data_IF_012797363986
#
_entry.id   IF_012797363986
#
_cell.length_a   1.000
_cell.length_b   1.000
_cell.length_c   1.000
_cell.angle_alpha   90.00
_cell.angle_beta   90.00
_cell.angle_gamma   90.00
#
_symmetry.space_group_name_H-M   'P 1'
#
loop_
_entity.id
_entity.type
_entity.pdbx_description
1 polymer ?
#
# COMPACT_ATOMS: atom_id res chain seq x y z
N UNK A 1 17.52 -4.00 6.32
CA UNK A 1 17.95 -5.68 6.15
C UNK A 1 18.70 -6.07 6.80
N UNK A 2 19.93 -5.34 7.08
CA UNK A 2 21.18 -6.15 8.06
C UNK A 2 20.92 -6.48 9.09
N UNK A 3 19.95 -5.68 9.64
CA UNK A 3 20.27 -6.23 11.62
C UNK A 3 19.20 -7.53 11.84
N UNK A 4 18.38 -8.03 11.14
CA UNK A 4 17.45 -9.52 11.24
C UNK A 4 18.54 -10.86 10.49
N UNK A 5 19.02 -10.25 9.31
CA UNK A 5 19.58 -11.27 8.20
C UNK A 5 21.02 -11.55 8.70
N UNK A 6 21.40 -12.53 8.63
CA UNK A 6 23.15 -12.90 9.00
C UNK A 6 23.81 -12.87 7.84
N UNK A 7 24.91 -12.45 7.57
CA UNK A 7 25.37 -13.02 6.09
C UNK A 7 25.41 -14.39 6.02
N UNK A 8 25.06 -14.78 4.66
CA UNK A 8 25.11 -15.95 4.14
C UNK A 8 24.20 -17.75 4.34
N UNK A 9 23.35 -17.04 5.57
CA UNK A 9 22.07 -18.14 5.83
C UNK A 9 21.26 -17.90 4.96
N UNK A 10 20.42 -18.63 4.73
CA UNK A 10 19.49 -18.76 4.25
C UNK A 10 18.12 -18.95 4.69
N UNK A 11 16.99 -18.41 4.31
CA UNK A 11 16.06 -18.45 5.59
C UNK A 11 14.41 -18.92 4.92
N UNK A 12 14.09 -19.01 5.57
CA UNK A 12 11.96 -18.81 4.97
C UNK A 12 11.91 -18.24 5.57
N UNK A 13 11.01 -17.12 4.72
CA UNK A 13 10.43 -16.07 5.34
C UNK A 13 8.99 -15.64 4.99
N UNK A 14 7.92 -15.79 5.58
CA UNK A 14 6.72 -15.35 5.36
C UNK A 14 6.45 -13.98 5.41
N UNK A 15 5.90 -13.37 4.32
CA UNK A 15 5.40 -12.52 3.84
C UNK A 15 3.66 -12.05 3.70
N UNK A 16 3.31 -11.20 4.48
CA UNK A 16 2.06 -11.09 4.20
C UNK A 16 1.30 -9.74 4.19
N UNK A 17 1.06 -9.28 3.20
CA UNK A 17 0.15 -8.25 2.88
C UNK A 17 -1.40 -8.01 4.19
N UNK A 18 -1.51 -6.64 4.41
CA UNK A 18 -3.23 -6.63 4.69
C UNK A 18 -3.59 -6.50 3.44
N UNK A 19 -4.95 -6.91 3.47
CA UNK A 19 -6.31 -6.92 2.46
C UNK A 19 -7.27 -5.35 1.98
N UNK A 20 -6.41 -4.41 2.52
CA UNK A 20 -6.87 -3.17 2.98
C UNK A 20 -6.64 -2.40 1.00
N UNK A 21 -6.87 -3.15 0.05
CA UNK A 21 -6.52 -2.43 -1.17
C UNK A 21 -5.03 -3.13 -1.70
N UNK A 22 -5.05 -2.66 -3.17
CA UNK A 22 -3.48 -3.48 -3.52
C UNK A 22 -2.97 -2.98 -3.53
N UNK A 23 -2.72 -1.64 -2.69
CA UNK A 23 -1.33 -0.66 -2.05
C UNK A 23 -0.60 -1.49 -1.57
N UNK A 24 -1.13 -2.35 -0.51
CA UNK A 24 -0.47 -3.48 0.47
C UNK A 24 0.88 -4.48 -0.59
N UNK A 25 -0.05 -4.87 -1.06
CA UNK A 25 0.53 -6.06 -1.75
C UNK A 25 1.56 -5.31 -2.93
N UNK A 26 1.32 -4.03 -3.53
CA UNK A 26 2.36 -3.95 -4.41
C UNK A 26 3.41 -3.10 -3.90
N UNK A 27 3.29 -2.78 -2.72
CA UNK A 27 4.29 -2.42 -1.49
C UNK A 27 5.65 -3.46 -0.94
N UNK A 28 5.20 -4.75 -1.13
CA UNK A 28 5.74 -5.72 -0.54
C UNK A 28 6.77 -6.43 -1.83
N UNK A 29 5.93 -5.95 -3.26
CA UNK A 29 6.80 -6.64 -4.20
C UNK A 29 8.36 -6.47 -4.62
N UNK A 30 8.87 -5.52 -3.90
CA UNK A 30 10.24 -4.68 -3.82
C UNK A 30 10.80 -5.44 -3.09
N UNK A 31 9.73 -5.80 -1.79
CA UNK A 31 10.54 -6.81 -0.56
C UNK A 31 11.09 -8.22 -0.63
N UNK A 32 9.99 -8.64 -1.95
CA UNK A 32 10.17 -10.41 -1.80
C UNK A 32 10.65 -10.17 -2.97
N UNK A 33 10.78 -9.35 -3.86
CA UNK A 33 12.31 -9.24 -5.10
C UNK A 33 13.70 -9.59 -4.57
N UNK A 34 14.15 -8.38 -3.63
CA UNK A 34 15.06 -8.24 -3.14
C UNK A 34 15.22 -9.53 -2.07
N UNK A 35 14.32 -9.93 -0.86
CA UNK A 35 14.46 -11.61 -1.02
C UNK A 35 14.52 -12.48 -1.40
N UNK A 36 14.10 -12.66 -3.05
CA UNK A 36 14.30 -13.60 -3.44
C UNK A 36 15.95 -13.51 -4.36
N UNK A 37 16.00 -12.36 -4.47
CA UNK A 37 17.32 -11.98 -5.35
C UNK A 37 18.86 -12.21 -4.04
N UNK A 38 18.43 -12.13 -2.87
CA UNK A 38 19.67 -12.49 -1.30
C UNK A 38 19.31 -14.00 -1.53
N UNK A 39 18.87 -15.03 -2.28
CA UNK A 39 18.30 -16.04 -2.43
C UNK A 39 17.73 -17.08 -0.88
N UNK A 40 16.54 -16.37 -0.44
CA UNK A 40 15.62 -16.95 0.65
C UNK A 40 14.60 -17.37 -0.08
N UNK A 41 14.23 -18.12 0.38
CA UNK A 41 12.84 -19.02 0.53
C UNK A 41 11.74 -18.17 0.72
N UNK A 42 10.91 -17.45 0.13
CA UNK A 42 9.74 -16.73 0.09
C UNK A 42 8.73 -17.31 0.28
N UNK A 43 7.78 -17.22 1.13
CA UNK A 43 6.18 -17.76 1.17
C UNK A 43 5.37 -16.43 1.12
N UNK A 44 4.35 -17.10 0.37
CA UNK A 44 3.25 -15.22 0.37
C UNK A 44 1.94 -16.01 1.19
N UNK A 45 1.36 -15.01 2.62
CA UNK A 45 0.43 -15.08 2.76
C UNK A 45 -0.84 -14.13 2.61
N UNK A 46 -1.32 -14.22 1.50
CA UNK A 46 -2.61 -13.29 0.61
C UNK A 46 -4.17 -14.04 0.27
N UNK A 47 -5.08 -13.46 0.37
CA UNK A 47 -6.26 -14.05 -0.46
C UNK A 47 -6.63 -12.91 -1.28
N UNK A 48 -7.96 -13.18 -2.43
CA UNK A 48 -8.60 -12.45 -3.25
C UNK A 48 -7.48 -11.61 -4.53
N UNK A 49 -7.86 -10.84 -4.71
CA UNK A 49 -6.80 -9.49 -5.78
C UNK A 49 -5.59 -9.23 -5.42
N UNK A 50 -4.84 -9.44 -3.86
CA UNK A 50 -3.52 -9.21 -3.33
C UNK A 50 -2.86 -10.72 -3.69
N UNK A 51 -3.69 -11.41 -3.77
CA UNK A 51 -3.10 -13.40 -3.91
C UNK A 51 -2.76 -13.15 -5.44
N UNK A 52 -3.75 -12.95 -6.26
CA UNK A 52 -3.50 -12.54 -7.60
C UNK A 52 -2.87 -12.10 -8.00
N UNK A 53 -2.28 -10.81 -7.42
CA UNK A 53 -1.30 -9.87 -8.20
C UNK A 53 -0.17 -10.43 -7.89
N UNK A 54 0.11 -10.82 -6.85
CA UNK A 54 1.50 -11.62 -6.12
C UNK A 54 2.10 -12.98 -6.89
N UNK A 55 0.42 -13.64 -7.33
CA UNK A 55 0.66 -14.53 -7.73
C UNK A 55 1.31 -14.79 -9.10
N UNK A 56 0.48 -13.75 -10.25
CA UNK A 56 0.88 -12.74 -11.46
C UNK A 56 2.88 -12.47 -10.79
N UNK A 57 2.96 -11.49 -10.18
CA UNK A 57 4.68 -11.13 -9.67
C UNK A 57 5.39 -12.09 -9.57
N UNK A 58 5.29 -13.45 -9.19
CA UNK A 58 5.52 -14.53 -8.36
C UNK A 58 5.61 -16.04 -8.51
N UNK A 59 5.23 -16.41 -9.78
CA UNK A 59 4.44 -17.51 -10.39
C UNK A 59 5.13 -18.60 -9.69
N UNK A 60 6.33 -18.95 -9.48
CA UNK A 60 7.58 -19.27 -8.87
C UNK A 60 6.79 -19.64 -6.76
N UNK A 61 6.56 -18.89 -6.47
CA UNK A 61 6.63 -18.42 -4.93
C UNK A 61 5.44 -19.35 -4.28
N UNK A 62 5.76 -20.02 -3.01
CA UNK A 62 4.50 -20.37 -2.30
C UNK A 62 3.47 -19.56 -1.90
N UNK A 63 2.05 -19.69 -2.46
CA UNK A 63 1.02 -18.55 -1.49
C UNK A 63 0.20 -19.47 -1.15
N UNK A 64 0.09 -19.08 0.29
CA UNK A 64 -0.81 -19.72 1.04
C UNK A 64 -2.26 -18.69 1.41
N UNK A 65 -3.22 -19.63 1.41
CA UNK A 65 -4.70 -18.98 1.97
C UNK A 65 -4.36 -18.60 3.15
N UNK A 66 -4.57 -16.87 3.26
CA UNK A 66 -4.75 -15.94 4.41
C UNK A 66 -5.86 -14.87 4.28
N UNK A 67 -6.69 -15.18 4.93
CA UNK A 67 -7.98 -14.26 5.04
C UNK A 67 -7.58 -13.27 5.71
N UNK A 68 -8.14 -12.43 5.05
CA UNK A 68 -8.11 -10.64 5.13
C UNK A 68 -9.29 -10.54 6.22
N UNK A 69 -8.99 -8.75 6.78
CA UNK A 69 -9.66 -8.16 8.10
C UNK A 69 -11.32 -7.81 6.95
N UNK A 70 -11.03 -7.88 5.68
CA UNK A 70 -12.45 -7.94 5.30
C UNK A 70 -13.22 -6.48 5.15
N UNK A 71 -12.14 -5.20 6.08
CA UNK A 71 -12.94 -3.94 6.42
C UNK A 71 -13.77 -3.55 5.33
N UNK A 72 -15.71 -2.80 5.62
CA UNK A 72 -15.75 -2.47 4.87
C UNK A 72 -16.16 -0.59 4.63
N UNK A 73 -15.83 0.00 3.86
CA UNK A 73 -15.87 1.67 4.24
C UNK A 73 -17.36 1.53 4.07
N UNK A 74 -17.71 2.67 4.74
CA UNK A 74 -18.87 3.77 4.60
C UNK A 74 -18.87 4.61 3.25
N UNK A 75 -19.86 4.17 2.39
CA UNK A 75 -20.12 5.35 1.52
C UNK A 75 -20.31 6.98 1.94
N UNK A 76 -21.23 7.08 3.41
CA UNK A 76 -20.96 8.60 3.44
C UNK A 76 -19.69 8.76 4.62
N UNK A 77 -18.75 9.63 4.11
CA UNK A 77 -17.62 10.05 4.61
C UNK A 77 -17.39 10.04 6.15
N UNK A 78 -18.74 10.95 6.68
CA UNK A 78 -19.03 11.49 7.95
C UNK A 78 -19.36 10.27 8.95
N UNK A 79 -19.93 8.73 8.26
CA UNK A 79 -19.91 7.84 8.91
C UNK A 79 -18.99 6.68 8.82
N UNK A 80 -17.84 6.88 8.93
CA UNK A 80 -16.66 6.24 8.15
C UNK A 80 -16.22 5.67 9.70
N UNK A 81 -15.63 6.60 10.72
CA UNK A 81 -15.09 6.83 11.70
C UNK A 81 -16.13 5.38 12.18
N UNK A 82 -17.05 5.65 12.32
CA UNK A 82 -18.44 5.14 13.39
C UNK A 82 -18.35 3.11 12.92
N UNK A 83 -18.48 3.80 11.32
CA UNK A 83 -18.70 2.24 10.55
C UNK A 83 -17.72 0.96 11.00
N UNK A 84 -15.96 1.72 11.10
CA UNK A 84 -14.85 1.51 11.44
C UNK A 84 -14.71 0.88 12.66
N UNK A 85 -15.18 1.70 13.45
CA UNK A 85 -15.59 1.26 15.30
C UNK A 85 -16.48 -0.27 15.40
N UNK A 86 -17.29 0.13 14.83
CA UNK A 86 -18.51 -1.17 14.70
C UNK A 86 -17.87 -2.33 13.94
N UNK A 87 -17.22 -2.37 13.33
CA UNK A 87 -16.21 -3.74 12.93
C UNK A 87 -15.11 -4.05 14.03
N UNK A 88 -14.68 -3.43 14.68
CA UNK A 88 -13.76 -3.81 16.04
C UNK A 88 -13.97 -5.23 16.58
N UNK A 89 -14.95 -5.84 16.46
CA UNK A 89 -14.87 -7.65 16.90
C UNK A 89 -14.62 -8.33 16.20
N UNK A 90 -15.11 -7.85 14.54
CA UNK A 90 -14.27 -8.38 13.66
C UNK A 90 -12.95 -8.16 13.42
N UNK A 91 -12.68 -7.28 13.80
CA UNK A 91 -11.13 -7.25 13.68
C UNK A 91 -10.08 -7.84 14.32
N UNK A 92 -10.90 -8.06 15.81
CA UNK A 92 -10.25 -8.74 16.60
C UNK A 92 -10.25 -10.30 16.68
N UNK A 93 -11.16 -10.48 16.18
CA UNK A 93 -11.25 -11.83 15.52
C UNK A 93 -10.38 -12.30 14.26
N UNK A 94 -10.26 -10.94 13.30
CA UNK A 94 -9.16 -11.80 12.50
C UNK A 94 -7.96 -12.26 13.17
N UNK A 95 -7.47 -11.37 13.83
CA UNK A 95 -5.94 -11.04 14.64
C UNK A 95 -6.11 -12.55 15.38
N UNK A 96 -7.20 -12.83 16.38
CA UNK A 96 -6.76 -14.15 16.47
C UNK A 96 -7.09 -15.01 15.86
N UNK A 97 -7.64 -15.20 14.57
CA UNK A 97 -7.43 -16.24 13.67
C UNK A 97 -5.73 -15.86 13.15
N UNK A 98 -5.28 -14.84 12.66
CA UNK A 98 -4.09 -15.13 12.15
C UNK A 98 -2.79 -15.28 12.96
N UNK A 99 -3.23 -15.41 14.47
CA UNK A 99 -1.96 -15.66 15.64
C UNK A 99 -2.13 -17.72 15.82
N UNK A 100 -3.45 -18.20 15.34
CA UNK A 100 -3.92 -19.03 15.39
C UNK A 100 -3.06 -20.44 13.97
N UNK A 101 -3.58 -19.54 12.72
CA UNK A 101 -2.96 -20.14 11.55
C UNK A 101 -1.07 -19.75 11.67
N UNK A 102 -0.66 -19.00 12.12
CA UNK A 102 0.45 -18.72 11.84
C UNK A 102 1.08 -19.82 13.02
N UNK A 103 1.03 -20.11 14.12
CA UNK A 103 1.27 -21.66 14.94
C UNK A 103 1.31 -22.44 14.04
N UNK A 104 0.43 -22.60 13.16
CA UNK A 104 -0.02 -23.97 12.22
C UNK A 104 1.17 -24.02 11.14
N UNK A 105 1.34 -22.72 10.34
CA UNK A 105 2.42 -22.27 9.20
C UNK A 105 3.79 -22.62 9.52
N UNK A 106 4.11 -21.88 11.13
CA UNK A 106 5.45 -22.33 11.44
C UNK A 106 5.93 -23.34 11.04
N UNK A 107 5.60 -24.03 12.35
CA UNK A 107 5.69 -25.55 12.01
C UNK A 107 5.85 -26.49 10.80
N UNK A 108 4.84 -26.13 9.82
CA UNK A 108 4.84 -26.55 8.46
C UNK A 108 5.79 -26.67 7.60
N UNK A 109 5.68 -24.91 7.61
CA UNK A 109 6.39 -24.84 6.30
C UNK A 109 7.93 -24.30 7.10
N UNK A 110 8.25 -24.36 8.81
CA UNK A 110 9.93 -24.35 9.06
C UNK A 110 9.91 -22.85 8.72
N UNK A 111 9.11 -21.87 8.77
CA UNK A 111 9.07 -20.42 8.90
C UNK A 111 10.51 -20.28 9.67
N UNK A 112 11.04 -19.58 9.73
CA UNK A 112 12.64 -18.39 10.13
C UNK A 112 12.13 -17.00 10.15
N UNK A 113 11.20 -15.75 9.66
CA UNK A 113 11.13 -14.83 9.74
C UNK A 113 9.92 -14.36 9.02
N UNK A 114 8.51 -13.65 9.77
CA UNK A 114 7.60 -12.78 9.49
C UNK A 114 7.97 -11.52 9.21
N UNK A 115 7.33 -11.56 7.95
CA UNK A 115 7.11 -9.79 7.40
C UNK A 115 5.79 -9.39 7.10
N UNK A 116 5.14 -8.72 8.40
CA UNK A 116 3.28 -8.82 8.52
C UNK A 116 3.14 -7.21 7.79
N UNK A 117 2.78 -7.17 6.52
CA UNK A 117 2.47 -5.85 6.54
C UNK A 117 1.36 -5.32 6.99
N UNK A 118 0.72 -4.19 8.02
CA UNK A 118 -0.29 -4.25 8.98
C UNK A 118 -1.16 -5.20 9.16
N UNK A 119 -0.53 -6.29 9.38
CA UNK A 119 -1.28 -7.56 9.68
C UNK A 119 -0.82 -7.96 11.47
N UNK A 120 -1.60 -7.27 12.34
CA UNK A 120 -1.50 -7.15 13.77
C UNK A 120 -1.27 -8.45 14.58
N UNK A 121 -1.87 -9.63 13.60
CA UNK A 121 -1.75 -10.83 14.70
C UNK A 121 -0.53 -12.04 14.02
N UNK A 122 0.15 -11.42 13.20
CA UNK A 122 1.07 -11.85 12.52
C UNK A 122 2.99 -12.04 13.38
N UNK A 123 2.51 -11.69 14.97
CA UNK A 123 3.59 -11.78 15.84
C UNK A 123 4.33 -13.06 16.10
N UNK A 124 4.88 -13.50 16.45
CA UNK A 124 5.24 -15.08 17.51
C UNK A 124 6.76 -14.34 18.14
N UNK A 125 6.66 -14.94 19.27
CA UNK A 125 7.48 -15.12 20.53
C UNK A 125 8.88 -15.96 20.06
N UNK A 126 8.73 -16.79 19.47
CA UNK A 126 9.42 -18.02 18.78
C UNK A 126 10.82 -17.36 18.01
N UNK A 127 10.16 -17.01 16.76
CA UNK A 127 11.09 -16.59 16.03
C UNK A 127 10.21 -15.07 15.35
N UNK A 128 11.97 -13.98 14.44
CA UNK A 128 11.78 -12.61 14.75
C UNK A 128 10.56 -12.15 13.70
N UNK A 129 10.07 -11.09 13.85
CA UNK A 129 9.00 -10.73 13.35
C UNK A 129 9.08 -9.41 13.47
N UNK A 130 8.97 -9.04 11.63
CA UNK A 130 8.59 -7.59 11.70
C UNK A 130 7.49 -6.98 11.32
N UNK A 131 6.82 -5.75 11.67
CA UNK A 131 5.67 -5.13 11.39
C UNK A 131 5.76 -4.34 10.70
N UNK A 132 5.28 -3.84 9.25
CA UNK A 132 5.64 -3.09 8.24
C UNK A 132 4.29 -1.91 8.42
N UNK A 133 4.60 -0.55 8.77
CA UNK A 133 3.70 0.21 8.68
C UNK A 133 4.20 1.72 8.38
N UNK A 134 3.48 2.56 7.84
CA UNK A 134 3.35 4.00 7.05
C UNK A 134 2.55 4.97 8.29
N UNK A 135 1.77 4.25 9.09
CA UNK A 135 0.95 4.85 10.26
C UNK A 135 1.30 4.36 11.47
N UNK A 136 2.25 5.13 12.04
CA UNK A 136 2.59 5.07 13.33
C UNK A 136 1.35 5.83 13.80
N UNK A 137 1.36 7.28 13.45
CA UNK A 137 -0.04 7.94 14.12
C UNK A 137 -1.41 7.68 12.98
N UNK A 138 -2.50 7.12 13.59
CA UNK A 138 -3.35 6.93 12.58
C UNK A 138 -4.35 8.08 12.64
N UNK A 139 -4.69 9.38 11.93
CA UNK A 139 -5.09 10.27 11.90
C UNK A 139 -6.71 10.49 12.45
N UNK A 140 -7.42 11.23 13.17
CA UNK A 140 -8.36 11.44 13.76
C UNK A 140 -9.29 13.01 14.02
N UNK A 141 -10.42 13.23 13.67
CA UNK A 141 -11.11 14.33 14.05
C UNK A 141 -10.70 14.72 15.07
N UNK A 142 -10.37 14.04 16.67
CA UNK A 142 -9.70 15.30 17.68
C UNK A 142 -8.67 14.09 18.18
N UNK A 143 -7.77 15.41 19.25
CA UNK A 143 -6.31 14.68 19.48
C UNK A 143 -6.83 13.27 20.36
N UNK A 144 -7.72 13.72 21.30
CA UNK A 144 -7.38 12.72 22.03
C UNK A 144 -7.66 11.25 22.02
N UNK A 145 -8.81 11.43 20.60
CA UNK A 145 -8.88 9.92 20.00
C UNK A 145 -7.48 9.78 19.16
N UNK A 146 -7.02 10.54 18.44
CA UNK A 146 -5.60 10.09 17.57
C UNK A 146 -4.76 9.65 18.89
N UNK A 147 -4.57 10.10 20.06
CA UNK A 147 -3.89 9.78 21.13
C UNK A 147 -4.15 8.04 21.76
N UNK A 148 -5.22 7.96 21.72
CA UNK A 148 -5.97 6.34 22.34
C UNK A 148 -5.37 5.56 21.17
N UNK A 149 -5.82 5.80 19.94
CA UNK A 149 -5.53 4.73 18.65
C UNK A 149 -4.26 4.50 18.78
N UNK A 150 -3.18 5.67 18.97
CA UNK A 150 -1.93 5.26 18.97
C UNK A 150 -1.32 4.75 20.19
N UNK A 151 -2.02 4.69 21.24
CA UNK A 151 -1.94 3.52 22.42
C UNK A 151 -2.34 2.51 21.99
N UNK A 152 -3.05 1.90 21.40
CA UNK A 152 -3.64 0.73 20.73
C UNK A 152 -2.59 0.32 19.76
N UNK A 153 -2.50 1.02 18.79
CA UNK A 153 -1.64 0.75 17.58
C UNK A 153 -0.37 0.59 17.83
N UNK A 154 0.46 0.66 19.07
CA UNK A 154 1.79 1.09 19.65
C UNK A 154 1.67 -0.58 20.86
N UNK A 155 0.54 -0.83 21.29
CA UNK A 155 0.28 -2.12 22.10
C UNK A 155 0.38 -3.43 21.04
N UNK A 156 0.54 -3.43 20.05
CA UNK A 156 0.12 -3.98 19.08
C UNK A 156 1.76 -4.25 18.33
N UNK A 157 2.37 -3.17 18.24
CA UNK A 157 3.48 -3.02 17.36
C UNK A 157 4.35 -3.72 18.35
N UNK A 158 4.39 -3.69 19.30
CA UNK A 158 5.35 -4.07 20.49
C UNK A 158 5.11 -5.04 21.03
N UNK A 159 4.57 -5.97 20.19
CA UNK A 159 4.41 -7.15 19.85
C UNK A 159 5.39 -8.04 19.20
N UNK A 160 5.95 -7.04 18.49
CA UNK A 160 7.09 -7.81 16.92
C UNK A 160 8.56 -6.72 17.34
N UNK A 161 9.72 -7.85 16.85
CA UNK A 161 10.84 -7.55 16.82
C UNK A 161 11.35 -6.48 16.40
N UNK A 162 10.63 -5.70 14.95
CA UNK A 162 11.29 -4.72 14.36
C UNK A 162 9.84 -4.23 13.81
N UNK A 163 10.02 -2.83 13.63
CA UNK A 163 9.31 -2.31 13.05
C UNK A 163 9.43 -1.31 11.58
N UNK A 164 9.18 -1.63 10.25
CA UNK A 164 9.89 -1.04 9.49
C UNK A 164 8.24 0.04 8.96
N UNK A 165 9.36 1.45 8.41
CA UNK A 165 8.52 2.53 7.85
C UNK A 165 9.01 2.71 6.75
N UNK A 166 7.95 2.33 5.94
CA UNK A 166 8.35 2.55 4.04
C UNK A 166 8.76 4.10 3.82
N UNK A 167 8.96 5.28 4.38
CA UNK A 167 9.26 6.18 4.26
C UNK A 167 11.52 6.36 4.10
N UNK A 168 11.24 7.80 3.99
CA UNK A 168 12.24 8.38 4.38
C UNK A 168 12.76 9.02 5.89
N UNK A 169 14.03 8.77 6.16
CA UNK A 169 14.44 9.14 7.64
C UNK A 169 14.96 10.72 7.86
N UNK A 170 14.62 11.30 6.52
CA UNK A 170 15.27 12.80 6.60
C UNK A 170 14.05 13.70 6.88
N UNK A 171 14.15 14.64 6.83
CA UNK A 171 13.57 16.09 7.17
C UNK A 171 12.37 16.02 5.63
N UNK A 172 12.60 15.87 4.50
CA UNK A 172 11.50 15.30 3.69
C UNK A 172 11.41 14.39 3.33
N UNK A 173 10.11 13.75 4.01
CA UNK A 173 9.39 12.73 3.97
C UNK A 173 7.58 12.67 3.39
N UNK A 174 6.97 11.58 3.27
CA UNK A 174 6.40 11.13 2.48
C UNK A 174 5.20 11.39 3.55
N UNK A 175 5.19 10.70 4.65
CA UNK A 175 4.18 10.25 5.96
C UNK A 175 4.19 11.52 7.06
N UNK A 176 5.26 12.95 7.07
CA UNK A 176 5.12 13.60 7.99
C UNK A 176 4.50 12.76 9.32
N UNK A 177 3.96 13.77 9.82
CA UNK A 177 3.11 12.82 11.58
C UNK A 177 2.81 11.95 11.07
N UNK A 178 2.76 10.58 10.38
CA UNK A 178 2.10 9.65 9.90
C UNK A 178 2.83 8.94 10.40
N UNK A 179 4.09 8.94 9.82
CA UNK A 179 5.18 7.85 9.87
C UNK A 179 6.46 8.80 10.75
N UNK A 180 6.89 10.12 11.22
CA UNK A 180 7.43 10.60 11.97
C UNK A 180 6.77 11.16 13.18
N UNK A 181 6.03 10.51 14.22
CA UNK A 181 5.65 11.02 15.18
C UNK A 181 6.46 11.23 16.53
N UNK A 182 6.37 12.19 17.59
CA UNK A 182 7.06 12.42 18.19
C UNK A 182 7.69 11.77 19.12
N UNK A 183 6.73 10.34 19.51
CA UNK A 183 6.91 9.50 20.43
C UNK A 183 6.69 8.02 19.49
N UNK A 184 7.83 7.40 19.15
CA UNK A 184 8.19 5.84 18.78
C UNK A 184 6.86 4.67 19.44
N UNK A 185 6.94 3.75 18.97
CA UNK A 185 6.76 2.55 20.06
C UNK A 185 7.96 2.02 20.21
N UNK A 186 7.74 0.76 21.47
CA UNK A 186 8.92 0.32 22.23
C UNK A 186 9.64 -0.43 21.35
N UNK A 187 9.49 -0.83 20.18
CA UNK A 187 9.91 -2.07 19.29
C UNK A 187 10.95 -0.93 18.55
N UNK A 188 12.24 -1.13 17.97
CA UNK A 188 12.74 -0.66 17.12
C UNK A 188 12.44 -0.37 15.70
N UNK A 189 12.19 1.16 15.67
CA UNK A 189 11.70 1.35 14.52
C UNK A 189 12.89 1.93 13.24
N UNK A 190 12.53 1.33 12.25
CA UNK A 190 13.57 1.28 11.13
C UNK A 190 12.71 2.13 9.79
N UNK A 191 13.34 3.06 9.79
CA UNK A 191 13.00 3.72 8.25
C UNK A 191 13.69 3.07 7.34
N UNK A 192 12.92 2.21 6.21
CA UNK A 192 13.17 1.29 5.01
C UNK A 192 13.56 2.18 3.17
N UNK A 193 13.45 3.56 3.71
CA UNK A 193 13.24 4.25 2.43
C UNK A 193 11.79 3.81 1.72
N UNK A 194 11.83 4.52 0.47
CA UNK A 194 10.57 4.16 -0.65
C UNK A 194 10.57 2.80 -1.33
N UNK A 195 9.44 2.19 -1.13
CA UNK A 195 9.02 1.09 -1.29
C UNK A 195 8.53 1.16 -3.07
N UNK A 196 9.48 1.19 -4.04
CA UNK A 196 8.55 0.90 -5.51
C UNK A 196 8.79 -0.25 -6.25
N UNK A 197 7.92 -0.77 -6.59
CA UNK A 197 8.10 -1.57 -7.79
C UNK A 197 8.76 -1.69 -8.99
N UNK A 198 8.51 -0.18 -9.37
CA UNK A 198 8.67 0.53 -10.87
C UNK A 198 10.36 0.66 -10.89
N UNK A 199 10.58 0.69 -11.84
CA UNK A 199 12.38 0.99 -12.20
C UNK A 199 12.43 2.24 -13.12
N UNK A 200 13.05 2.99 -12.90
CA UNK A 200 13.82 4.50 -13.69
C UNK A 200 14.05 3.92 -14.94
N UNK A 201 12.95 4.35 -16.04
CA UNK A 201 13.78 4.13 -17.20
C UNK A 201 13.13 5.42 -17.91
N UNK A 202 14.64 5.44 -19.48
CA UNK A 202 14.32 6.25 -20.10
C UNK A 202 13.19 6.04 -21.19
N UNK A 203 12.41 6.78 -21.07
CA UNK A 203 11.32 6.88 -22.24
C UNK A 203 11.02 8.40 -22.45
N UNK A 204 10.53 8.39 -23.55
CA UNK A 204 10.54 9.70 -24.28
C UNK A 204 8.77 10.19 -24.11
N UNK A 205 8.37 11.22 -23.86
CA UNK A 205 7.42 11.62 -23.61
C UNK A 205 6.35 11.59 -24.50
N UNK A 206 5.14 10.98 -24.41
CA UNK A 206 4.00 10.77 -25.43
C UNK A 206 2.63 11.55 -25.01
N UNK A 207 2.64 11.71 -23.49
CA UNK A 207 1.30 12.08 -22.68
C UNK A 207 1.41 13.61 -22.13
N UNK A 208 0.68 14.80 -21.90
CA UNK A 208 0.71 15.33 -21.10
C UNK A 208 0.39 14.93 -19.83
N UNK A 209 -0.64 13.94 -19.56
CA UNK A 209 -0.76 13.43 -18.61
C UNK A 209 -1.17 12.41 -18.32
N UNK A 210 -1.01 11.20 -17.46
CA UNK A 210 -1.46 10.77 -17.11
C UNK A 210 -2.23 10.35 -15.83
N UNK A 211 -3.58 9.42 -16.25
CA UNK A 211 -4.53 9.73 -14.91
C UNK A 211 -4.80 8.15 -14.50
N UNK A 212 -4.35 7.87 -13.33
CA UNK A 212 -4.66 6.53 -12.68
C UNK A 212 -6.18 6.29 -11.60
N UNK A 213 -7.05 5.99 -11.83
CA UNK A 213 -8.41 5.77 -11.22
C UNK A 213 -7.55 4.86 -9.90
N UNK A 214 -8.23 4.91 -8.80
CA UNK A 214 -8.07 4.08 -7.44
C UNK A 214 -8.72 4.41 -6.46
N UNK A 215 -9.04 3.07 -5.69
CA UNK A 215 -10.02 3.56 -4.36
C UNK A 215 -11.12 2.80 -4.87
N UNK A 216 -11.81 2.41 -3.88
CA UNK A 216 -13.51 1.81 -3.31
C UNK A 216 -14.52 2.16 -4.15
N UNK A 217 -15.84 1.27 -4.47
CA UNK A 217 -16.68 1.72 -5.40
C UNK A 217 -17.65 3.06 -4.29
N UNK A 218 -18.49 3.53 -3.93
CA UNK A 218 -18.61 4.29 -5.64
C UNK A 218 -17.68 5.38 -5.99
N UNK A 219 -16.68 5.67 -4.84
CA UNK A 219 -15.69 7.22 -5.17
C UNK A 219 -14.93 7.07 -6.08
N UNK A 220 -14.37 5.87 -6.52
CA UNK A 220 -13.82 5.50 -7.98
C UNK A 220 -14.78 6.14 -8.87
N UNK A 221 -15.63 5.87 -9.39
CA UNK A 221 -16.57 5.53 -10.40
C UNK A 221 -17.02 7.51 -10.49
N UNK A 222 -17.11 7.65 -9.18
CA UNK A 222 -17.57 9.53 -9.00
C UNK A 222 -16.36 10.13 -9.79
N UNK A 223 -14.82 9.94 -9.08
CA UNK A 223 -13.92 10.32 -9.62
C UNK A 223 -13.63 10.15 -11.55
N UNK A 224 -13.74 9.35 -11.62
CA UNK A 224 -14.46 8.81 -13.16
C UNK A 224 -15.25 10.06 -13.70
N UNK A 225 -15.42 10.07 -13.41
CA UNK A 225 -16.68 10.84 -14.41
C UNK A 225 -16.44 12.25 -14.38
N UNK A 226 -15.81 12.31 -13.38
CA UNK A 226 -15.64 14.19 -12.96
C UNK A 226 -14.25 14.09 -13.82
N UNK A 227 -13.33 12.89 -13.79
CA UNK A 227 -12.24 13.37 -14.62
C UNK A 227 -12.42 13.54 -16.34
N UNK A 228 -12.70 12.47 -16.49
CA UNK A 228 -13.78 12.46 -18.24
C UNK A 228 -14.38 13.70 -18.98
N UNK A 229 -15.06 14.31 -17.59
CA UNK A 229 -15.91 15.88 -17.96
C UNK A 229 -14.83 16.63 -18.20
N UNK A 230 -13.34 16.43 -17.10
CA UNK A 230 -12.66 17.82 -16.88
C UNK A 230 -11.72 18.12 -18.88
N UNK A 231 -11.21 15.98 -19.31
CA UNK A 231 -10.20 16.05 -19.87
C UNK A 231 -10.96 16.44 -21.30
N UNK A 232 -12.06 16.13 -21.56
CA UNK A 232 -12.75 15.94 -22.64
C UNK A 232 -12.27 17.45 -23.32
N UNK A 233 -12.50 18.54 -22.30
CA UNK A 233 -12.35 19.90 -22.96
C UNK A 233 -11.20 20.14 -22.82
N UNK A 234 -10.44 19.36 -22.01
CA UNK A 234 -8.65 19.87 -22.50
C UNK A 234 -8.24 19.94 -24.10
N UNK A 235 -7.42 20.57 -23.95
CA UNK A 235 -6.27 20.30 -24.89
C UNK A 235 -5.36 19.38 -24.49
N UNK A 236 -4.39 18.50 -25.42
CA UNK A 236 -3.35 17.82 -24.67
C UNK A 236 -3.85 16.28 -25.16
N UNK A 237 -2.67 15.75 -24.96
CA UNK A 237 -2.34 14.09 -24.82
C UNK A 237 -2.80 13.64 -23.60
N UNK A 238 -4.02 12.58 -23.35
CA UNK A 238 -4.11 12.13 -22.02
C UNK A 238 -4.28 10.62 -21.99
N UNK A 239 -3.44 9.81 -21.06
CA UNK A 239 -4.22 8.39 -21.10
C UNK A 239 -4.60 8.31 -19.23
N UNK A 240 -5.71 7.52 -20.09
CA UNK A 240 -7.01 6.84 -18.79
C UNK A 240 -6.38 5.86 -18.52
N UNK A 241 -6.79 5.43 -16.87
CA UNK A 241 -6.13 3.89 -16.71
C UNK A 241 -7.34 3.55 -15.50
N UNK A 242 -7.86 3.15 -15.82
CA UNK A 242 -9.90 2.54 -15.43
C UNK A 242 -9.23 1.97 -13.67
N UNK A 243 -8.48 1.43 -13.59
CA UNK A 243 -8.79 0.82 -12.51
C UNK A 243 -9.50 -0.18 -12.97
N UNK A 244 -9.84 -1.27 -13.04
CA UNK A 244 -11.48 -1.74 -13.29
C UNK A 244 -10.72 -3.49 -14.53
N UNK A 245 -9.85 -4.32 -13.92
CA UNK A 245 -9.11 -5.62 -14.93
C UNK A 245 -10.16 -6.05 -15.15
N UNK A 246 -11.41 -6.34 -14.40
CA UNK A 246 -11.94 -7.08 -15.02
C UNK A 246 -13.15 -6.83 -16.47
N UNK A 247 -12.94 -5.43 -16.56
CA UNK A 247 -14.11 -5.05 -17.46
C UNK A 247 -13.61 -5.14 -18.63
N UNK A 248 -14.02 -5.90 -19.66
CA UNK A 248 -13.68 -6.24 -21.30
C UNK A 248 -13.85 -4.83 -22.19
N UNK A 249 -15.13 -4.41 -21.70
CA UNK A 249 -14.83 -3.09 -22.96
C UNK A 249 -14.12 -1.85 -22.24
N UNK A 250 -13.62 -0.93 -23.65
CA UNK A 250 -13.10 -0.24 -22.86
C UNK A 250 -13.97 0.99 -24.19
N UNK A 251 -14.29 1.97 -23.61
CA UNK A 251 -15.27 3.37 -24.10
C UNK A 251 -14.22 4.48 -24.44
N UNK A 252 -14.64 4.61 -26.15
CA UNK A 252 -14.29 5.36 -26.94
C UNK A 252 -14.73 6.79 -26.00
N UNK A 253 -13.60 7.34 -25.62
CA UNK A 253 -13.83 8.96 -25.30
C UNK A 253 -13.94 10.55 -25.83
N UNK A 254 -12.63 10.55 -26.38
CA UNK A 254 -12.13 11.36 -27.45
C UNK A 254 -10.71 10.91 -27.91
N UNK A 255 -10.44 11.74 -29.18
CA UNK A 255 -9.22 10.75 -30.17
C UNK A 255 -7.79 11.09 -29.33
N UNK A 256 -8.11 12.26 -28.74
CA UNK A 256 -6.64 12.34 -27.81
C UNK A 256 -6.65 11.98 -26.56
N UNK A 257 -7.67 11.12 -25.95
CA UNK A 257 -7.54 10.37 -24.80
C UNK A 257 -7.27 8.79 -25.10
N UNK A 258 -6.02 8.63 -24.88
CA UNK A 258 -6.02 6.70 -24.70
C UNK A 258 -6.68 6.32 -23.60
N UNK A 259 -7.51 4.91 -23.45
CA UNK A 259 -8.16 4.52 -22.19
C UNK A 259 -7.82 2.92 -22.19
N UNK A 260 -7.13 2.48 -21.08
CA UNK A 260 -6.77 1.80 -20.68
C UNK A 260 -8.36 0.94 -19.25
N UNK A 261 -8.32 -0.09 -19.62
CA UNK A 261 -9.26 -1.13 -18.38
C UNK A 261 -8.38 -1.23 -17.35
N UNK A 262 -6.95 -1.52 -17.35
CA UNK A 262 -5.50 -1.87 -16.38
C UNK A 262 -4.73 -2.14 -17.42
N UNK A 263 -3.35 -1.80 -16.58
CA UNK A 263 -2.00 -2.16 -17.11
C UNK A 263 -1.33 -3.13 -16.64
N UNK A 264 -0.64 -4.07 -16.99
CA UNK A 264 0.08 -4.68 -15.47
C UNK A 264 1.23 -3.90 -15.34
N UNK A 265 2.21 -4.41 -14.99
CA UNK A 265 3.45 -3.74 -13.94
C UNK A 265 4.20 -2.80 -15.29
N UNK A 266 4.73 -3.30 -16.34
CA UNK A 266 5.49 -2.99 -16.85
C UNK A 266 5.05 -1.95 -17.51
N UNK A 267 3.72 -2.17 -18.10
CA UNK A 267 3.04 -1.38 -19.10
C UNK A 267 2.50 0.46 -18.38
N UNK A 268 2.05 0.12 -16.97
CA UNK A 268 1.59 0.82 -16.32
C UNK A 268 3.43 2.01 -16.04
N UNK A 269 4.30 1.48 -15.67
CA UNK A 269 5.80 1.99 -15.60
C UNK A 269 6.22 2.64 -16.79
N UNK A 270 5.91 2.47 -17.98
CA UNK A 270 6.44 2.86 -18.97
C UNK A 270 5.24 4.19 -19.03
N UNK A 271 4.05 3.86 -18.84
CA UNK A 271 3.05 4.91 -19.11
C UNK A 271 3.11 6.01 -17.93
N UNK A 272 3.61 5.46 -16.81
CA UNK A 272 3.68 6.75 -16.06
C UNK A 272 5.16 7.60 -16.39
N UNK A 273 6.32 6.80 -16.95
CA UNK A 273 7.03 7.51 -17.45
C UNK A 273 7.35 8.33 -18.66
N UNK A 274 6.53 8.17 -19.55
CA UNK A 274 6.38 8.84 -20.78
C UNK A 274 5.17 9.80 -20.41
N UNK A 275 4.42 10.11 -19.29
CA UNK A 275 3.52 11.01 -19.29
C UNK A 275 4.35 12.47 -18.34
N UNK A 276 3.91 13.28 -18.30
CA UNK A 276 4.49 14.49 -18.12
C UNK A 276 3.85 14.72 -16.33
N UNK A 277 2.70 14.81 -16.23
CA UNK A 277 1.97 15.08 -15.21
C UNK A 277 1.48 13.33 -14.47
N UNK A 278 0.96 13.37 -13.69
CA UNK A 278 0.23 11.97 -12.94
C UNK A 278 -1.03 12.91 -12.27
N UNK A 279 -2.28 12.57 -12.65
CA UNK A 279 -3.34 12.89 -11.67
C UNK A 279 -3.95 11.31 -11.05
N UNK A 280 -3.91 11.40 -9.69
CA UNK A 280 -3.94 10.61 -8.95
C UNK A 280 -4.46 10.38 -7.52
N UNK A 281 -4.92 9.65 -7.20
CA UNK A 281 -5.74 9.41 -5.03
C UNK A 281 -4.15 9.66 -4.57
N UNK A 282 -4.17 10.81 -3.21
CA UNK A 282 -3.11 10.80 -2.56
C UNK A 282 -3.37 9.47 -1.66
N UNK A 283 -3.03 8.32 -2.24
CA UNK A 283 -3.03 6.94 -1.50
C UNK A 283 -1.43 6.89 -1.21
N UNK A 284 -0.82 6.31 0.07
CA UNK A 284 0.68 5.93 0.19
C UNK A 284 1.11 5.57 -0.77
N UNK A 285 0.93 4.43 -0.98
CA UNK A 285 1.79 3.40 -1.87
C UNK A 285 1.65 4.26 -3.17
N UNK A 286 1.13 4.89 -3.63
CA UNK A 286 0.85 5.98 -5.26
C UNK A 286 1.62 6.37 -4.40
N UNK A 287 1.97 7.35 -3.79
CA UNK A 287 3.33 8.21 -3.50
C UNK A 287 4.30 7.92 -3.60
N UNK A 288 5.01 6.84 -2.85
CA UNK A 288 6.30 6.08 -2.83
C UNK A 288 6.41 6.11 -4.27
N UNK A 289 5.27 5.56 -5.12
CA UNK A 289 6.42 4.68 -6.50
C UNK A 289 6.06 6.15 -7.41
N UNK A 290 5.18 7.02 -7.20
CA UNK A 290 5.37 8.16 -8.06
C UNK A 290 6.99 9.07 -8.01
N UNK A 291 6.73 9.29 -6.40
CA UNK A 291 8.08 9.89 -6.23
C UNK A 291 9.49 9.25 -6.41
N UNK A 292 9.69 7.74 -6.00
CA UNK A 292 10.32 6.88 -6.36
C UNK A 292 11.06 7.36 -8.42
N UNK A 293 9.43 7.77 -8.78
CA UNK A 293 10.01 7.90 -10.40
C UNK A 293 10.32 9.63 -10.27
N UNK A 294 10.09 10.46 -9.95
CA UNK A 294 10.52 12.03 -9.60
C UNK A 294 9.37 12.68 -10.39
N UNK A 295 7.76 12.04 -10.32
CA UNK A 295 6.93 12.40 -11.50
C UNK A 295 6.06 13.61 -10.86
N UNK A 296 5.90 14.62 -11.31
CA UNK A 296 4.93 15.39 -10.77
C UNK A 296 3.30 15.03 -10.90
N UNK A 297 3.07 15.34 -9.75
CA UNK A 297 1.47 14.50 -9.25
C UNK A 297 0.51 16.37 -8.79
N UNK A 298 -0.65 15.72 -9.69
CA UNK A 298 -1.96 16.33 -9.15
C UNK A 298 -2.76 15.21 -8.17
N UNK A 299 -3.06 15.57 -6.86
CA UNK A 299 -2.94 14.75 -5.82
C UNK A 299 -4.42 14.83 -5.94
N UNK A 300 -5.68 13.78 -5.53
CA UNK A 300 -7.12 14.25 -5.65
C UNK A 300 -7.47 13.46 -4.54
N UNK A 301 -7.83 13.59 -2.89
CA UNK A 301 -7.84 12.73 -1.86
C UNK A 301 -8.86 12.71 -2.42
N UNK A 302 -9.39 11.23 -1.52
CA UNK A 302 -11.07 10.73 -1.61
C UNK A 302 -11.55 11.29 -0.27
N UNK A 303 -12.72 12.00 -0.62
CA UNK A 303 -13.36 12.14 0.71
C UNK A 303 -13.84 11.79 1.61
N UNK A 304 -13.24 12.10 3.36
CA UNK A 304 -13.08 11.47 3.91
C UNK A 304 -12.54 10.50 4.62
N UNK A 305 -11.20 10.60 3.60
CA UNK A 305 -10.21 9.70 4.20
C UNK A 305 -9.33 10.40 4.61
N UNK A 306 -8.87 10.69 5.75
CA UNK A 306 -8.07 11.79 6.42
C UNK A 306 -6.64 11.25 6.02
N UNK A 307 -6.37 10.17 5.66
CA UNK A 307 -5.03 10.28 5.53
C UNK A 307 -4.58 10.61 4.18
N UNK A 308 -5.74 10.31 3.60
CA UNK A 308 -5.59 11.38 1.85
C UNK A 308 -5.59 12.53 2.01
N UNK A 309 -6.09 12.68 2.73
CA UNK A 309 -6.67 14.13 2.49
C UNK A 309 -5.08 15.32 3.78
N UNK A 310 -4.86 14.58 4.45
CA UNK A 310 -3.32 14.53 5.09
C UNK A 310 -2.43 14.81 4.03
N UNK A 311 -2.08 13.90 3.74
CA UNK A 311 -1.02 13.45 2.78
C UNK A 311 -1.01 14.64 1.64
N UNK A 312 -2.07 14.44 0.70
CA UNK A 312 -2.09 15.51 -0.51
C UNK A 312 -1.79 17.10 0.04
N UNK A 313 -2.58 17.66 1.59
CA UNK A 313 -1.88 18.92 1.77
C UNK A 313 -0.80 18.85 2.06
N UNK A 314 -0.26 17.97 2.75
CA UNK A 314 1.05 18.23 3.18
C UNK A 314 1.99 18.06 2.11
N UNK A 315 1.94 17.45 0.93
CA UNK A 315 2.97 17.35 -0.32
C UNK A 315 2.16 18.41 -1.30
N UNK A 316 1.29 19.12 -1.11
CA UNK A 316 1.18 20.49 -1.92
C UNK A 316 1.74 21.72 -1.21
N UNK A 317 2.16 21.91 0.09
CA UNK A 317 2.82 22.52 0.98
C UNK A 317 4.52 22.71 0.87
N UNK A 318 5.03 21.59 0.80
CA UNK A 318 6.25 21.13 0.36
C UNK A 318 6.58 21.11 -0.96
N UNK A 319 6.13 21.27 -1.89
CA UNK A 319 6.27 21.71 -3.25
C UNK A 319 5.96 20.49 -4.55
#
# INVERSE_FOLDING_TARGET
MNTLLENDKKYTILVAPLDWGLGHATRCIPIIRALIIEGHKVIIGAEGNQAALLKEAFPQVTLLDLPGYRVEYSQNPHLLAFKILAQLPKILSAISFEQQWLKQIIKTHQIDIIIADNRYGLYSSQIPSVFITHQLTIKAPFKWLEQWLRKINYSYINRFTACWVPDMEAEINIGGALSHPTQLPKTPVHYINLLSRFKLLEAEQKFDCCIILSGPEPQRTVFEKLVIDSIKKMKGSFLLVRGKPLEKSIPFIANHIQVHNHLNEEELSLAIQQSEYMVCRSGYSTLMELLALKKKMILIPTPGQTEQEYLAHKLSKDG
#
